data_IF_799419521138
#
_entry.id   IF_799419521138
#
_cell.length_a   1.000
_cell.length_b   1.000
_cell.length_c   1.000
_cell.angle_alpha   90.00
_cell.angle_beta   90.00
_cell.angle_gamma   90.00
#
_symmetry.space_group_name_H-M   'P 1'
#
loop_
_entity.id
_entity.type
_entity.pdbx_description
1 polymer ?
#
# COMPACT_ATOMS: atom_id res chain seq x y z
N UNK A 1 71.63 -17.42 33.90
CA UNK A 1 71.02 -18.52 33.72
C UNK A 1 69.93 -18.48 32.48
N UNK A 2 71.14 -18.09 31.35
CA UNK A 2 70.92 -19.14 30.41
C UNK A 2 69.73 -20.65 30.05
N UNK A 3 69.21 -20.80 29.70
CA UNK A 3 69.45 -20.85 27.48
C UNK A 3 68.53 -21.22 27.21
N UNK A 4 67.70 -20.71 25.88
CA UNK A 4 67.94 -21.19 24.56
C UNK A 4 66.99 -21.28 23.79
N UNK A 5 66.82 -20.33 22.41
CA UNK A 5 67.16 -20.33 21.10
C UNK A 5 65.37 -20.74 20.42
N UNK A 6 65.03 -20.70 19.70
CA UNK A 6 65.99 -19.36 18.37
C UNK A 6 64.64 -19.70 16.86
N UNK A 7 65.06 -18.74 16.11
CA UNK A 7 64.00 -17.87 15.37
C UNK A 7 64.11 -18.20 13.61
N UNK A 8 63.27 -17.50 13.35
CA UNK A 8 63.49 -16.99 11.76
C UNK A 8 62.28 -17.35 10.86
N UNK A 9 61.97 -16.03 10.28
CA UNK A 9 61.52 -15.92 8.97
C UNK A 9 62.01 -16.69 7.49
N UNK A 10 61.12 -16.89 6.76
CA UNK A 10 61.34 -17.27 5.16
C UNK A 10 60.53 -16.69 4.45
N UNK A 11 60.80 -15.73 3.17
CA UNK A 11 60.33 -15.11 2.56
C UNK A 11 60.18 -15.51 1.04
N UNK A 12 59.29 -15.02 -0.11
CA UNK A 12 59.10 -14.65 -1.21
C UNK A 12 58.61 -15.54 -1.97
N UNK A 13 57.62 -15.67 -3.26
CA UNK A 13 57.78 -16.83 -4.26
C UNK A 13 56.69 -16.16 -4.83
N UNK A 14 56.20 -15.09 -6.05
CA UNK A 14 55.57 -15.10 -6.88
C UNK A 14 55.66 -16.05 -8.06
N UNK A 15 54.17 -16.37 -8.56
CA UNK A 15 54.02 -16.71 -10.18
C UNK A 15 52.57 -16.58 -10.46
N UNK A 16 51.54 -15.53 -10.88
CA UNK A 16 51.51 -15.00 -12.18
C UNK A 16 51.00 -16.20 -12.69
N UNK A 17 49.53 -15.39 -13.70
CA UNK A 17 48.81 -15.95 -15.32
C UNK A 17 47.59 -16.41 -14.68
N UNK A 18 46.85 -16.37 -15.49
CA UNK A 18 46.70 -16.01 -16.33
C UNK A 18 44.81 -15.88 -16.31
N UNK A 19 44.25 -14.88 -17.51
CA UNK A 19 42.80 -14.64 -17.10
C UNK A 19 41.77 -15.84 -17.74
N UNK A 20 40.64 -15.51 -17.48
CA UNK A 20 39.25 -16.03 -18.89
C UNK A 20 38.26 -16.80 -17.71
N UNK A 21 37.27 -15.53 -17.59
CA UNK A 21 35.88 -16.17 -17.97
C UNK A 21 34.87 -15.43 -17.47
N UNK A 22 34.24 -14.36 -18.13
CA UNK A 22 32.81 -14.22 -17.93
C UNK A 22 31.83 -15.31 -17.11
N UNK A 23 30.98 -15.06 -15.89
CA UNK A 23 30.23 -16.41 -15.83
C UNK A 23 29.29 -15.15 -14.29
N UNK A 24 28.27 -14.61 -15.18
CA UNK A 24 26.93 -14.47 -14.44
C UNK A 24 26.65 -14.88 -12.80
N UNK A 25 26.85 -13.58 -12.21
CA UNK A 25 26.65 -13.53 -10.58
C UNK A 25 25.17 -12.98 -10.73
N UNK A 26 24.08 -13.74 -11.23
CA UNK A 26 22.83 -13.02 -10.52
C UNK A 26 22.63 -13.44 -8.96
N UNK A 27 22.95 -12.40 -8.53
CA UNK A 27 22.49 -12.21 -6.84
C UNK A 27 21.06 -12.65 -6.97
N UNK A 28 20.87 -13.59 -6.76
CA UNK A 28 19.13 -13.85 -6.37
C UNK A 28 19.33 -13.64 -4.89
N UNK A 29 18.62 -12.38 -4.65
CA UNK A 29 18.09 -11.91 -3.43
C UNK A 29 16.55 -12.55 -3.00
N UNK A 30 16.91 -14.16 -2.73
CA UNK A 30 15.00 -14.44 -2.33
C UNK A 30 14.78 -13.60 -0.95
N UNK A 31 14.43 -12.83 -1.50
CA UNK A 31 13.39 -12.00 -0.14
C UNK A 31 12.35 -12.86 -0.19
N UNK A 32 12.64 -13.90 0.86
CA UNK A 32 11.22 -14.79 1.39
C UNK A 32 10.29 -13.43 2.59
N UNK A 33 9.74 -12.91 1.28
CA UNK A 33 8.76 -11.92 2.14
C UNK A 33 8.17 -13.02 2.76
N UNK A 34 7.61 -13.04 3.91
CA UNK A 34 7.20 -13.83 5.54
C UNK A 34 5.70 -12.59 5.22
N UNK A 35 4.98 -13.38 4.51
CA UNK A 35 3.39 -12.64 4.45
C UNK A 35 3.24 -13.00 5.57
N UNK A 36 3.24 -12.46 7.00
CA UNK A 36 2.48 -12.14 8.44
C UNK A 36 1.18 -10.96 7.83
N UNK A 37 0.24 -11.37 7.60
CA UNK A 37 -0.91 -10.14 7.51
C UNK A 37 -1.68 -10.08 9.12
N UNK A 38 -0.69 -9.36 9.81
CA UNK A 38 -1.20 -8.58 11.16
C UNK A 38 -1.51 -7.13 10.73
N UNK A 39 -2.98 -6.30 10.75
CA UNK A 39 -3.14 -5.02 10.91
C UNK A 39 -2.46 -4.43 12.01
N UNK A 40 -1.24 -4.25 12.01
CA UNK A 40 -0.31 -3.53 13.09
C UNK A 40 1.26 -2.89 12.31
N UNK A 41 0.81 -1.44 11.78
CA UNK A 41 2.03 -0.79 11.33
C UNK A 41 2.99 -0.98 10.37
N UNK A 42 3.42 -2.36 9.84
CA UNK A 42 3.97 -3.02 8.61
C UNK A 42 3.37 -2.53 7.79
N UNK A 43 2.98 -1.40 7.82
CA UNK A 43 1.32 -0.53 6.42
C UNK A 43 2.14 -0.41 5.40
N UNK A 44 1.29 -0.45 4.22
CA UNK A 44 0.77 0.18 2.98
C UNK A 44 1.97 1.18 2.79
N UNK A 45 2.77 1.59 1.97
CA UNK A 45 3.63 2.73 1.93
C UNK A 45 3.19 4.53 2.28
N UNK A 46 1.86 4.70 1.67
CA UNK A 46 0.87 5.38 2.07
C UNK A 46 1.06 5.92 3.61
N UNK A 47 1.44 4.97 4.44
CA UNK A 47 0.69 5.15 5.76
C UNK A 47 2.32 5.77 6.14
N UNK A 48 3.36 5.31 5.56
CA UNK A 48 4.87 5.95 5.97
C UNK A 48 5.31 7.91 5.59
N UNK A 49 4.50 7.37 4.15
CA UNK A 49 4.92 8.50 3.15
C UNK A 49 3.71 10.04 3.70
N UNK A 50 2.41 9.46 4.29
CA UNK A 50 1.87 10.27 4.89
C UNK A 50 1.40 10.40 6.32
N UNK A 51 2.63 9.93 7.11
CA UNK A 51 2.32 10.20 8.37
C UNK A 51 1.81 11.06 9.05
N UNK A 52 2.58 12.34 8.64
CA UNK A 52 2.19 13.78 8.95
C UNK A 52 1.25 14.63 8.66
N UNK A 53 0.56 14.13 7.38
CA UNK A 53 -0.64 15.08 6.74
C UNK A 53 -1.21 15.47 7.76
N UNK A 54 -1.72 16.77 7.91
CA UNK A 54 -2.61 17.14 8.61
C UNK A 54 -4.00 17.19 8.61
N UNK A 55 -4.51 16.90 7.63
CA UNK A 55 -5.82 16.73 7.71
C UNK A 55 -5.65 14.95 8.70
N UNK A 56 -4.95 13.80 8.41
CA UNK A 56 -5.14 12.44 8.44
C UNK A 56 -4.12 12.22 9.22
N UNK A 57 -3.26 12.16 9.92
CA UNK A 57 -1.95 11.89 10.70
C UNK A 57 -2.14 10.35 10.94
N UNK A 58 -0.89 9.33 10.83
CA UNK A 58 -1.26 8.32 11.07
C UNK A 58 -1.36 7.75 12.87
N UNK A 59 -0.85 8.73 13.27
CA UNK A 59 -1.39 8.58 15.01
C UNK A 59 -2.53 8.95 15.16
N UNK A 60 -3.21 9.93 14.52
CA UNK A 60 -4.92 9.71 14.77
C UNK A 60 -5.73 8.60 14.49
N UNK A 61 -5.21 8.27 13.07
CA UNK A 61 -6.16 7.06 13.07
C UNK A 61 -5.84 5.58 13.71
N UNK A 62 -4.22 5.70 14.14
CA UNK A 62 -4.45 4.19 15.06
C UNK A 62 -5.17 4.94 16.40
N UNK A 63 -5.52 6.07 16.87
CA UNK A 63 -6.27 6.65 17.77
C UNK A 63 -7.85 5.75 17.84
N UNK A 64 -8.40 6.28 16.40
CA UNK A 64 -9.69 5.98 15.90
C UNK A 64 -9.60 4.58 16.08
N UNK A 65 -8.90 3.77 15.73
CA UNK A 65 -8.89 2.38 15.82
C UNK A 65 -8.84 1.89 17.21
N UNK A 66 -8.52 2.41 18.22
CA UNK A 66 -8.43 2.18 19.16
C UNK A 66 -9.48 2.41 20.23
N UNK A 67 -9.96 3.32 19.73
CA UNK A 67 -11.63 3.39 20.43
C UNK A 67 -12.70 2.52 19.61
N UNK A 68 -12.72 2.26 18.32
CA UNK A 68 -13.94 2.01 17.85
C UNK A 68 -13.34 0.02 18.16
N UNK A 69 -12.24 -0.61 18.16
CA UNK A 69 -12.00 -1.92 18.41
C UNK A 69 -11.10 -1.67 19.51
N UNK A 70 -11.37 -1.56 20.58
CA UNK A 70 -10.65 -1.84 21.85
C UNK A 70 -10.05 -3.16 22.15
N UNK A 71 -10.29 -4.34 21.36
CA UNK A 71 -10.04 -5.00 22.07
C UNK A 71 -9.01 -5.94 20.85
N UNK A 72 -7.89 -5.92 20.64
CA UNK A 72 -6.91 -6.10 19.88
C UNK A 72 -6.66 -7.45 18.87
N UNK A 73 -7.40 -8.64 19.45
CA UNK A 73 -7.60 -9.91 18.96
C UNK A 73 -8.88 -9.77 17.61
N UNK A 74 -9.75 -8.53 17.63
CA UNK A 74 -10.79 -8.16 17.17
C UNK A 74 -10.57 -7.75 15.74
N UNK A 75 -9.17 -7.56 15.61
CA UNK A 75 -8.18 -6.33 14.74
C UNK A 75 -8.16 -7.18 13.31
N UNK A 76 -8.17 -8.26 13.10
CA UNK A 76 -8.35 -9.73 11.88
C UNK A 76 -9.37 -10.03 11.46
N UNK A 77 -10.75 -9.75 12.21
CA UNK A 77 -11.69 -9.99 12.08
C UNK A 77 -12.32 -9.36 10.24
N UNK A 78 -12.76 -9.85 9.94
CA UNK A 78 -13.02 -9.69 8.03
C UNK A 78 -14.62 -8.69 8.52
N UNK A 79 -15.16 -8.06 9.74
CA UNK A 79 -16.06 -7.40 9.89
C UNK A 79 -15.52 -6.18 10.34
N UNK A 80 -14.02 -6.06 10.73
CA UNK A 80 -13.10 -5.03 11.20
C UNK A 80 -12.75 -4.23 10.15
N UNK A 81 -12.27 -5.38 9.18
CA UNK A 81 -11.75 -5.06 8.17
C UNK A 81 -12.26 -5.45 6.60
N UNK A 82 -12.84 -4.78 5.79
CA UNK A 82 -13.42 -5.62 4.42
C UNK A 82 -12.10 -6.55 3.55
N UNK A 83 -11.48 -5.28 3.19
CA UNK A 83 -9.81 -6.64 2.80
C UNK A 83 -9.49 -7.84 3.15
N UNK A 84 -9.92 -8.07 4.16
CA UNK A 84 -9.71 -9.26 5.01
C UNK A 84 -10.71 -9.97 4.20
N UNK A 85 -11.61 -9.78 3.87
CA UNK A 85 -12.13 -11.08 3.18
C UNK A 85 -11.87 -11.74 2.10
N UNK A 86 -11.70 -13.01 1.87
CA UNK A 86 -11.33 -13.51 0.72
C UNK A 86 -11.89 -13.71 -0.74
N UNK A 87 -13.20 -13.96 -0.15
CA UNK A 87 -14.49 -14.18 -0.96
C UNK A 87 -15.62 -13.47 -1.44
N UNK A 88 -16.46 -13.37 -2.54
CA UNK A 88 -17.73 -12.49 -2.21
C UNK A 88 -17.39 -10.74 -3.15
N UNK A 89 -15.91 -10.62 -3.55
CA UNK A 89 -16.03 -9.58 -4.34
C UNK A 89 -16.79 -9.30 -5.66
N UNK A 90 -17.12 -10.65 -6.20
CA UNK A 90 -17.75 -10.51 -7.70
C UNK A 90 -19.15 -10.60 -7.76
N UNK A 91 -20.03 -10.36 -6.17
CA UNK A 91 -21.41 -10.11 -6.02
C UNK A 91 -21.53 -8.56 -5.52
N UNK A 92 -20.28 -7.33 -5.69
CA UNK A 92 -20.34 -6.44 -4.87
C UNK A 92 -20.81 -5.44 -6.50
N UNK A 93 -21.77 -4.64 -6.31
CA UNK A 93 -22.30 -3.70 -6.82
C UNK A 93 -21.05 -2.97 -8.05
N UNK A 94 -21.23 -2.07 -9.21
CA UNK A 94 -20.43 -1.53 -10.00
C UNK A 94 -20.18 -0.64 -8.96
N UNK A 95 -18.74 0.04 -8.57
CA UNK A 95 -17.80 0.42 -7.65
C UNK A 95 -17.44 1.64 -8.02
N UNK A 96 -17.10 2.56 -7.40
CA UNK A 96 -16.64 3.92 -7.35
C UNK A 96 -15.59 4.15 -5.93
N UNK A 97 -14.44 3.78 -6.37
CA UNK A 97 -13.64 4.34 -5.16
C UNK A 97 -12.27 5.51 -5.76
N UNK A 98 -12.43 6.58 -4.55
CA UNK A 98 -11.82 7.76 -4.95
C UNK A 98 -10.70 7.89 -3.70
N UNK A 99 -9.82 7.94 -4.23
CA UNK A 99 -8.59 8.22 -3.03
C UNK A 99 -7.50 9.91 -3.30
N UNK A 100 -7.05 9.96 -1.89
CA UNK A 100 -6.22 11.40 -1.64
C UNK A 100 -4.87 10.65 -1.88
N UNK A 101 -4.27 11.86 -2.88
CA UNK A 101 -2.52 11.24 -3.07
C UNK A 101 -2.30 11.69 -1.53
N UNK A 102 -2.26 12.57 -0.67
CA UNK A 102 -1.87 13.00 0.49
C UNK A 102 -3.00 12.03 1.71
N UNK A 103 -2.96 11.03 1.70
CA UNK A 103 -3.87 10.36 2.65
C UNK A 103 -3.27 8.79 2.85
N UNK A 104 -2.98 9.07 4.16
CA UNK A 104 -2.36 7.46 4.89
C UNK A 104 -3.06 6.27 4.14
N UNK A 105 -4.47 6.30 3.84
CA UNK A 105 -5.28 5.33 3.94
C UNK A 105 -5.56 4.91 2.00
N UNK A 106 -4.73 5.75 1.64
CA UNK A 106 -4.79 5.87 0.01
C UNK A 106 -4.20 4.39 -0.35
N UNK A 107 -3.25 3.79 -0.21
CA UNK A 107 -2.85 2.47 -0.74
C UNK A 107 -4.17 1.29 0.19
N UNK A 108 -4.46 1.60 1.01
CA UNK A 108 -5.65 0.43 1.47
C UNK A 108 -7.29 0.29 0.16
N UNK A 109 -7.42 1.92 -0.06
CA UNK A 109 -8.48 2.04 -1.30
C UNK A 109 -8.30 1.75 -2.77
N UNK A 110 -6.78 1.63 -3.03
CA UNK A 110 -6.39 1.13 -3.97
C UNK A 110 -6.01 -0.11 -4.13
N UNK A 111 -5.70 -0.61 -3.01
CA UNK A 111 -5.82 -2.12 -2.54
C UNK A 111 -7.79 -3.15 -2.99
N UNK A 112 -8.40 -1.91 -2.30
CA UNK A 112 -9.60 -2.42 -2.43
C UNK A 112 -10.39 -2.21 -3.99
N UNK A 113 -10.28 -1.46 -4.53
CA UNK A 113 -10.39 -1.70 -5.77
C UNK A 113 -10.13 -2.37 -6.99
N UNK A 114 -8.75 -3.11 -6.62
CA UNK A 114 -8.22 -4.01 -7.07
C UNK A 114 -8.93 -5.24 -6.95
N UNK A 115 -9.42 -5.51 -5.55
CA UNK A 115 -10.43 -6.92 -5.33
C UNK A 115 -11.83 -6.67 -6.09
N UNK A 116 -12.41 -5.45 -5.98
CA UNK A 116 -13.45 -5.11 -6.40
C UNK A 116 -13.26 -5.72 -8.00
N UNK A 117 -12.38 -5.45 -8.42
CA UNK A 117 -12.30 -5.98 -10.04
C UNK A 117 -12.24 -4.65 -11.15
N UNK A 118 -11.34 -3.82 -10.46
CA UNK A 118 -11.24 -2.59 -11.35
C UNK A 118 -10.28 -3.00 -12.71
N UNK A 119 -9.63 -3.93 -13.29
CA UNK A 119 -9.25 -4.68 -14.69
C UNK A 119 -10.55 -5.23 -14.94
N UNK A 120 -11.34 -5.48 -14.49
CA UNK A 120 -12.69 -5.94 -14.97
C UNK A 120 -13.73 -5.09 -15.48
N UNK A 121 -13.28 -3.58 -15.19
CA UNK A 121 -14.70 -2.88 -14.86
C UNK A 121 -15.61 -2.57 -14.08
N UNK A 122 -15.47 -3.61 -13.11
CA UNK A 122 -16.23 -3.70 -12.19
C UNK A 122 -16.14 -2.32 -11.27
N UNK A 123 -15.14 -2.08 -10.80
CA UNK A 123 -14.66 -0.59 -10.30
C UNK A 123 -13.84 0.17 -10.95
N UNK A 124 -14.40 1.76 -10.73
CA UNK A 124 -13.58 2.84 -11.24
C UNK A 124 -12.50 3.31 -10.36
N UNK A 125 -11.73 3.20 -10.57
CA UNK A 125 -10.71 3.78 -9.36
C UNK A 125 -10.20 5.68 -9.80
N UNK A 126 -10.30 6.34 -8.78
CA UNK A 126 -10.04 7.46 -8.99
C UNK A 126 -8.68 8.53 -8.00
N UNK A 127 -7.75 8.49 -8.52
CA UNK A 127 -6.58 9.29 -7.67
C UNK A 127 -6.37 10.38 -7.72
N UNK A 128 -6.12 11.65 -6.90
CA UNK A 128 -5.79 12.46 -6.83
C UNK A 128 -5.09 12.87 -6.30
N UNK A 129 -4.26 13.48 -7.14
CA UNK A 129 -2.47 13.93 -6.38
C UNK A 129 -2.72 14.71 -5.25
N UNK A 130 -2.15 15.32 -4.69
CA UNK A 130 -2.12 16.23 -4.10
C UNK A 130 -3.25 16.40 -2.37
N UNK A 131 -4.05 15.94 -3.12
CA UNK A 131 -5.56 15.87 -1.78
C UNK A 131 -5.29 15.62 -1.18
N UNK A 132 -5.53 16.10 -0.22
CA UNK A 132 -5.49 15.45 1.59
C UNK A 132 -6.98 14.35 1.62
N UNK A 133 -6.97 13.92 2.84
CA UNK A 133 -8.02 12.62 3.34
C UNK A 133 -9.53 13.74 2.92
N UNK A 134 -9.82 14.63 3.73
CA UNK A 134 -11.02 15.25 3.44
C UNK A 134 -11.40 16.02 2.52
N UNK A 135 -10.91 15.79 1.82
CA UNK A 135 -10.81 16.82 0.00
C UNK A 135 -12.44 17.15 -0.42
N UNK A 136 -13.04 16.15 -0.40
CA UNK A 136 -14.06 15.73 -0.58
C UNK A 136 -14.90 16.77 -0.54
N UNK A 137 -15.17 17.33 0.98
CA UNK A 137 -16.07 18.43 1.91
C UNK A 137 -15.20 19.41 1.39
N UNK A 138 -14.41 19.93 1.13
CA UNK A 138 -13.94 21.38 0.73
C UNK A 138 -13.96 21.63 -0.40
N UNK A 139 -14.68 21.17 -1.47
CA UNK A 139 -15.31 21.33 -2.27
C UNK A 139 -15.52 23.00 -2.78
N UNK A 140 -15.84 23.78 -1.65
CA UNK A 140 -16.18 24.99 -1.96
C UNK A 140 -14.54 25.92 -2.27
N UNK A 141 -13.84 25.22 -1.74
CA UNK A 141 -11.99 25.81 -1.95
C UNK A 141 -10.94 25.24 -2.93
N UNK A 142 -11.52 23.56 -2.92
CA UNK A 142 -11.01 22.57 -3.49
C UNK A 142 -11.04 22.12 -4.91
N UNK A 143 -10.84 22.71 -5.90
CA UNK A 143 -11.94 22.33 -7.41
C UNK A 143 -11.92 20.66 -7.07
N UNK A 144 -11.08 19.60 -7.25
CA UNK A 144 -10.94 18.62 -7.50
C UNK A 144 -12.07 18.01 -6.40
N UNK A 145 -12.53 18.43 -5.42
CA UNK A 145 -13.46 17.96 -4.03
C UNK A 145 -15.13 18.13 -4.84
N UNK A 146 -15.35 19.35 -5.97
CA UNK A 146 -16.65 19.48 -7.05
C UNK A 146 -16.48 18.64 -7.44
N UNK A 147 -15.18 18.30 -8.52
CA UNK A 147 -14.90 17.42 -9.80
C UNK A 147 -15.37 15.88 -9.15
N UNK A 148 -15.20 15.64 -8.14
CA UNK A 148 -15.65 14.40 -7.36
C UNK A 148 -16.89 14.02 -7.43
N UNK A 149 -17.30 15.31 -6.53
CA UNK A 149 -18.93 15.15 -6.06
C UNK A 149 -19.61 15.34 -7.74
N UNK A 150 -19.27 15.53 -8.30
CA UNK A 150 -19.94 15.55 -10.33
C UNK A 150 -19.35 14.48 -10.55
N UNK A 151 -18.64 13.44 -10.57
CA UNK A 151 -18.31 12.44 -10.98
C UNK A 151 -18.96 10.96 -9.84
N UNK A 152 -19.43 10.97 -8.59
CA UNK A 152 -20.51 10.60 -7.89
C UNK A 152 -21.58 10.59 -8.45
N UNK A 153 -22.31 11.53 -8.74
CA UNK A 153 -23.70 12.20 -9.01
C UNK A 153 -23.40 11.62 -10.78
N UNK A 154 -22.68 11.53 -11.71
CA UNK A 154 -22.83 11.16 -13.23
C UNK A 154 -23.01 9.63 -12.91
N UNK A 155 -22.04 8.76 -11.91
CA UNK A 155 -22.29 7.40 -11.64
C UNK A 155 -23.13 7.07 -11.24
N UNK A 156 -23.99 7.70 -9.92
CA UNK A 156 -25.14 7.54 -9.33
C UNK A 156 -26.46 7.35 -10.44
N UNK A 157 -26.27 8.54 -11.62
CA UNK A 157 -27.33 9.11 -12.26
C UNK A 157 -27.09 7.63 -13.60
N UNK A 158 -25.84 7.71 -14.35
CA UNK A 158 -25.73 6.28 -14.84
C UNK A 158 -26.52 5.22 -14.30
N UNK A 159 -25.97 4.36 -13.40
CA UNK A 159 -26.42 3.27 -12.63
C UNK A 159 -28.38 3.04 -12.68
N UNK A 160 -28.64 4.44 -12.12
CA UNK A 160 -30.28 4.27 -11.76
C UNK A 160 -31.14 4.85 -13.07
N UNK A 161 -30.64 5.82 -14.05
CA UNK A 161 -31.40 6.98 -14.58
C UNK A 161 -31.50 6.59 -15.90
N UNK A 162 -30.11 5.95 -16.60
CA UNK A 162 -29.96 6.03 -17.92
C UNK A 162 -30.92 5.04 -18.82
N UNK A 163 -31.40 3.79 -18.18
CA UNK A 163 -32.17 3.20 -18.65
C UNK A 163 -33.81 3.43 -18.42
N UNK A 164 -34.17 4.69 -17.77
CA UNK A 164 -35.28 4.93 -17.61
C UNK A 164 -35.98 5.57 -19.08
N UNK A 165 -34.84 5.97 -20.22
CA UNK A 165 -35.26 6.93 -21.17
C UNK A 165 -35.96 6.11 -22.28
N UNK A 166 -35.75 4.66 -22.38
CA UNK A 166 -35.74 4.12 -23.80
C UNK A 166 -37.55 2.94 -23.16
N UNK A 167 -38.33 3.07 -22.54
CA UNK A 167 -39.57 2.78 -22.04
C UNK A 167 -40.56 3.77 -22.17
#
# INVERSE_FOLDING_TARGET
MDNTAMPSEFDSGESSLSASSSSSSISSSSSSASSSSTPGTKSYPSWTLNQHTPALPAAKMLWFRQHYLPTPHTWSDPGASPLLYESGWENLPRTLVVVGGLDVLRDEGVKYAEKVGIGEGRCRLVEWEGMPHPFLAMDGVLKQGAETISYMVEELRDVFWKDRKSK
#
